data_IF_794465761541
#
_entry.id   IF_794465761541
#
_cell.length_a   1.000
_cell.length_b   1.000
_cell.length_c   1.000
_cell.angle_alpha   90.00
_cell.angle_beta   90.00
_cell.angle_gamma   90.00
#
_symmetry.space_group_name_H-M   'P 1'
#
loop_
_entity.id
_entity.type
_entity.pdbx_description
1 polymer ?
#
# COMPACT_ATOMS: atom_id res chain seq x y z
N UNK A 1 -0.01 4.09 -6.43
CA UNK A 1 -0.90 4.40 -5.18
C UNK A 1 0.07 2.98 -4.36
N UNK A 2 -0.02 1.82 -5.49
CA UNK A 2 0.89 0.74 -4.38
C UNK A 2 1.94 0.92 -3.20
N UNK A 3 3.03 1.40 -3.78
CA UNK A 3 3.94 1.89 -3.14
C UNK A 3 3.62 3.01 -1.89
N UNK A 4 2.65 3.70 -2.49
CA UNK A 4 2.43 4.77 -1.48
C UNK A 4 1.95 4.08 -0.16
N UNK A 5 0.98 3.40 -0.61
CA UNK A 5 0.15 2.71 0.49
C UNK A 5 0.94 1.59 1.43
N UNK A 6 2.13 0.87 0.57
CA UNK A 6 3.36 -0.17 1.00
C UNK A 6 3.95 0.97 2.35
N UNK A 7 3.98 2.24 2.03
CA UNK A 7 5.10 3.03 2.89
C UNK A 7 4.34 3.10 4.15
N UNK A 8 2.91 3.69 3.91
CA UNK A 8 1.74 4.69 5.04
C UNK A 8 2.47 3.04 6.25
N UNK A 9 1.56 1.96 5.41
CA UNK A 9 1.20 0.71 6.27
C UNK A 9 3.17 0.17 6.95
N UNK A 10 3.61 0.37 6.27
CA UNK A 10 4.83 -0.04 6.85
C UNK A 10 5.73 0.63 7.62
N UNK A 11 5.95 2.17 7.17
CA UNK A 11 7.28 2.74 6.86
C UNK A 11 8.36 3.19 6.21
N UNK A 12 8.16 2.01 5.37
CA UNK A 12 9.31 1.39 4.30
C UNK A 12 8.79 1.65 2.77
N UNK A 13 9.84 1.24 1.87
CA UNK A 13 9.18 1.09 0.49
C UNK A 13 9.34 0.02 0.42
N UNK A 14 9.04 -1.01 -1.12
CA UNK A 14 8.82 -2.37 -0.86
C UNK A 14 10.03 -2.30 -1.62
N UNK A 15 10.84 -1.64 -1.96
CA UNK A 15 12.42 -1.81 -2.59
C UNK A 15 13.33 -0.77 -2.63
N UNK A 16 14.22 -1.23 -2.35
CA UNK A 16 15.86 -0.34 -2.02
C UNK A 16 16.84 -0.71 -2.90
N UNK A 17 17.61 0.46 -3.59
CA UNK A 17 18.60 0.22 -3.71
C UNK A 17 19.50 1.62 -4.37
N UNK A 18 20.95 0.97 -3.67
CA UNK A 18 22.17 2.66 -4.07
C UNK A 18 22.09 2.56 -5.44
N UNK A 19 21.96 1.93 -6.55
CA UNK A 19 21.92 1.82 -7.47
C UNK A 19 20.71 2.07 -8.38
N UNK A 20 20.35 2.87 -9.48
CA UNK A 20 19.18 3.27 -9.73
C UNK A 20 18.65 1.96 -10.85
N UNK A 21 19.38 1.55 -11.76
CA UNK A 21 19.02 0.74 -12.95
C UNK A 21 18.48 -1.02 -11.72
N UNK A 22 19.00 -1.50 -10.71
CA UNK A 22 19.03 -2.23 -9.86
C UNK A 22 17.58 -2.33 -9.52
N UNK A 23 16.92 -0.60 -8.67
CA UNK A 23 16.12 0.05 -8.17
C UNK A 23 14.98 0.05 -9.28
N UNK A 24 14.99 0.08 -10.47
CA UNK A 24 14.32 0.08 -11.71
C UNK A 24 13.69 -1.18 -12.06
N UNK A 25 14.92 -2.37 -12.17
CA UNK A 25 14.84 -3.80 -12.78
C UNK A 25 13.91 -4.42 -11.24
N UNK A 26 13.97 -3.91 -10.43
CA UNK A 26 13.38 -4.07 -8.87
C UNK A 26 11.51 -4.62 -9.39
N UNK A 27 11.62 -2.90 -10.05
CA UNK A 27 10.49 -2.25 -9.90
C UNK A 27 9.65 -3.15 -11.15
N UNK A 28 10.51 -3.74 -12.11
CA UNK A 28 9.93 -4.54 -13.09
C UNK A 28 9.52 -5.91 -12.82
N UNK A 29 10.42 -6.97 -12.04
CA UNK A 29 10.98 -8.30 -12.01
C UNK A 29 10.51 -8.78 -11.11
N UNK A 30 11.10 -7.68 -9.66
CA UNK A 30 11.23 -8.53 -8.49
C UNK A 30 9.29 -8.81 -7.44
N UNK A 31 9.30 -9.60 -7.50
CA UNK A 31 8.27 -9.55 -6.10
C UNK A 31 8.33 -8.45 -5.37
N UNK A 32 7.22 -7.77 -4.73
CA UNK A 32 7.08 -7.08 -3.69
C UNK A 32 7.40 -7.66 -2.54
N UNK A 33 7.57 -7.39 -1.28
CA UNK A 33 7.67 -8.61 -0.03
C UNK A 33 6.37 -8.42 0.51
N UNK A 34 6.31 -9.04 1.50
CA UNK A 34 4.61 -9.49 2.19
C UNK A 34 4.86 -7.85 2.96
N UNK A 35 3.58 -7.53 3.04
CA UNK A 35 3.32 -6.28 4.10
C UNK A 35 3.46 -7.21 5.54
N UNK A 36 2.70 -8.17 5.73
CA UNK A 36 2.21 -9.04 6.86
C UNK A 36 3.61 -9.89 7.35
N UNK A 37 4.81 -9.92 6.68
CA UNK A 37 5.77 -10.36 7.14
C UNK A 37 6.25 -9.29 8.00
N UNK A 38 6.23 -7.88 7.43
CA UNK A 38 6.80 -6.41 8.02
C UNK A 38 5.66 -6.07 9.38
N UNK A 39 4.35 -6.46 9.12
CA UNK A 39 3.48 -5.65 9.86
C UNK A 39 2.20 -7.02 10.28
N UNK A 40 2.72 -8.17 11.20
CA UNK A 40 1.82 -8.82 11.38
C UNK A 40 0.18 -8.79 11.32
N UNK A 41 0.10 -8.18 12.24
CA UNK A 41 -1.13 -7.04 13.17
C UNK A 41 -2.23 -6.37 11.48
N UNK A 42 -1.82 -6.13 10.48
CA UNK A 42 -2.47 -6.08 9.46
C UNK A 42 -3.46 -6.77 8.45
N UNK A 43 -4.63 -6.96 7.97
CA UNK A 43 -5.37 -7.56 7.92
C UNK A 43 -4.86 -8.44 6.63
N UNK A 44 -5.28 -9.35 6.21
CA UNK A 44 -4.91 -9.81 5.12
C UNK A 44 -5.91 -9.32 3.62
N UNK A 45 -6.97 -9.10 3.58
CA UNK A 45 -7.07 -8.21 3.11
C UNK A 45 -7.05 -6.70 2.43
N UNK A 46 -6.07 -6.36 3.36
CA UNK A 46 -5.40 -4.82 3.04
C UNK A 46 -3.95 -5.61 2.27
N UNK A 47 -3.73 -6.60 2.81
CA UNK A 47 -2.51 -6.71 2.37
C UNK A 47 -2.50 -7.45 0.43
N UNK A 48 -3.46 -8.25 0.39
CA UNK A 48 -4.02 -8.80 -0.95
C UNK A 48 -4.22 -7.26 -1.82
N UNK A 49 -4.85 -6.70 -1.35
CA UNK A 49 -5.01 -5.16 -1.91
C UNK A 49 -3.65 -4.46 -2.57
N UNK A 50 -2.74 -4.26 -1.31
CA UNK A 50 -1.79 -3.29 -1.76
C UNK A 50 -0.34 -4.15 -2.53
N UNK A 51 -0.49 -5.59 -2.67
CA UNK A 51 -0.12 -6.61 -3.37
C UNK A 51 -0.72 -6.07 -5.10
N UNK A 52 -1.74 -6.35 -5.18
CA UNK A 52 -2.57 -5.92 -6.10
C UNK A 52 -2.10 -4.92 -6.69
N UNK A 53 -2.52 -4.00 -6.33
CA UNK A 53 -1.74 -2.40 -6.41
C UNK A 53 -0.21 -2.62 -7.13
N UNK A 54 0.84 -3.56 -6.60
CA UNK A 54 2.15 -3.32 -6.83
C UNK A 54 2.37 -4.64 -8.07
N UNK A 55 1.41 -5.31 -8.47
CA UNK A 55 1.54 -6.48 -9.44
C UNK A 55 2.16 -5.49 -10.16
N UNK A 56 2.78 -6.21 -11.05
CA UNK A 56 4.13 -6.09 -12.16
C UNK A 56 3.26 -5.80 -13.84
N UNK A 57 2.53 -7.02 -14.16
CA UNK A 57 1.41 -6.87 -15.24
C UNK A 57 0.48 -5.84 -14.73
N UNK A 58 0.26 -4.56 -16.06
CA UNK A 58 -0.77 -3.86 -15.18
C UNK A 58 -2.16 -4.18 -15.62
N UNK A 59 -2.62 -5.20 -16.12
CA UNK A 59 -3.98 -6.33 -16.08
C UNK A 59 -4.48 -7.14 -14.63
N UNK A 60 -3.27 -7.33 -13.80
CA UNK A 60 -3.12 -7.89 -12.78
C UNK A 60 -3.12 -7.08 -11.40
N UNK A 61 -3.22 -5.54 -12.02
CA UNK A 61 -3.46 -4.42 -10.88
C UNK A 61 -5.18 -3.98 -11.23
N UNK A 62 -5.13 -3.41 -10.31
CA UNK A 62 -6.97 -2.45 -10.26
C UNK A 62 -7.07 -1.68 -11.74
N UNK A 63 -8.26 -2.11 -12.36
CA UNK A 63 -8.53 -1.27 -13.57
C UNK A 63 -8.75 0.26 -13.55
N UNK A 64 -9.07 0.92 -12.62
CA UNK A 64 -8.98 2.15 -11.91
C UNK A 64 -8.82 2.32 -10.82
N UNK A 65 -8.99 3.79 -10.74
CA UNK A 65 -9.36 4.41 -9.15
C UNK A 65 -10.55 3.83 -7.66
N UNK A 66 -11.84 3.36 -8.89
CA UNK A 66 -13.11 3.18 -8.46
C UNK A 66 -12.82 2.17 -7.60
N UNK A 67 -12.24 0.65 -8.80
CA UNK A 67 -12.38 -0.57 -8.27
C UNK A 67 -11.17 -0.42 -6.92
N UNK A 68 -10.09 -0.09 -7.17
CA UNK A 68 -9.38 -0.09 -5.55
C UNK A 68 -10.13 0.74 -4.58
N UNK A 69 -10.97 1.88 -4.68
CA UNK A 69 -11.75 2.69 -3.54
C UNK A 69 -12.79 1.55 -3.17
N UNK A 70 -13.69 0.33 -4.09
CA UNK A 70 -14.44 -0.09 -3.59
C UNK A 70 -13.90 -1.66 -2.70
N UNK A 71 -12.53 -2.17 -3.24
CA UNK A 71 -12.02 -3.05 -2.22
C UNK A 71 -11.48 -2.93 -1.06
N UNK A 72 -10.93 -1.47 -0.93
CA UNK A 72 -10.63 -0.68 0.37
C UNK A 72 -12.19 -0.53 1.43
N UNK A 73 -12.79 -0.04 0.73
CA UNK A 73 -14.12 0.21 1.30
C UNK A 73 -14.35 -1.27 2.27
N UNK A 74 -14.27 -2.31 1.74
CA UNK A 74 -14.31 -3.49 2.80
C UNK A 74 -13.07 -4.10 3.65
N UNK A 75 -12.00 -3.26 3.59
CA UNK A 75 -11.29 -3.74 4.18
C UNK A 75 -11.25 -3.19 5.74
N UNK A 76 -11.73 -4.52 7.04
CA UNK A 76 -12.20 -3.76 8.42
C UNK A 76 -11.08 -3.07 8.88
N UNK A 77 -11.85 -2.51 9.81
CA UNK A 77 -10.62 -1.36 10.33
C UNK A 77 -11.19 -0.17 10.74
N UNK A 78 -11.71 0.30 11.90
CA UNK A 78 -12.00 1.39 12.52
C UNK A 78 -10.79 2.20 12.66
N UNK A 79 -10.92 3.36 12.23
CA UNK A 79 -9.52 4.07 12.74
C UNK A 79 -9.62 4.19 13.96
N UNK A 80 -8.03 4.54 14.53
CA UNK A 80 -8.65 4.46 15.76
C UNK A 80 -9.00 5.73 16.46
N UNK A 81 -9.95 5.67 17.55
CA UNK A 81 -11.23 7.22 17.77
C UNK A 81 -9.90 8.16 18.33
N UNK A 82 -10.04 9.32 17.92
CA UNK A 82 -9.66 10.33 17.82
C UNK A 82 -8.77 11.00 16.55
N UNK A 83 -8.23 9.59 15.25
CA UNK A 83 -7.67 9.99 14.27
C UNK A 83 -7.86 10.99 13.32
N UNK A 84 -9.39 10.71 13.21
CA UNK A 84 -10.04 11.65 12.23
C UNK A 84 -10.32 13.51 12.58
N UNK A 85 -10.44 13.48 14.12
CA UNK A 85 -10.76 14.79 14.82
C UNK A 85 -9.13 15.50 14.89
N UNK A 86 -7.62 14.42 14.83
CA UNK A 86 -6.24 15.43 14.54
C UNK A 86 -6.54 15.76 13.47
N UNK A 87 -7.08 14.64 12.58
CA UNK A 87 -6.75 15.23 10.78
C UNK A 87 -7.69 16.61 10.22
N UNK A 88 -8.92 16.62 11.27
CA UNK A 88 -9.09 17.84 10.54
C UNK A 88 -8.67 19.06 11.27
N UNK A 89 -7.81 19.03 12.59
CA UNK A 89 -7.25 20.15 12.87
C UNK A 89 -6.08 20.52 12.52
N UNK A 90 -5.39 19.45 11.61
CA UNK A 90 -4.18 19.41 10.81
C UNK A 90 -4.31 20.39 9.83
N UNK A 91 -5.93 20.47 9.19
CA UNK A 91 -5.67 21.04 8.04
C UNK A 91 -6.34 22.24 8.31
N UNK A 92 -7.11 22.81 9.42
CA UNK A 92 -7.33 23.77 9.74
C UNK A 92 -6.42 25.31 9.68
N UNK A 93 -5.60 25.21 9.90
CA UNK A 93 -4.59 25.94 9.58
C UNK A 93 -3.42 26.08 8.93
#
# INVERSE_FOLDING_TARGET
LGVTLFKAATGEVPFTSTDWFELARMHVEAAPPSLRKKRPALSKRFERLVMKCLAKHPDDRYRDASALLADLAEVDGKPPAGLLARWREWWSG
#
